data_IF_214463298214
#
_entry.id   IF_214463298214
#
_cell.length_a   1.000
_cell.length_b   1.000
_cell.length_c   1.000
_cell.angle_alpha   90.00
_cell.angle_beta   90.00
_cell.angle_gamma   90.00
#
_symmetry.space_group_name_H-M   'P 1'
#
loop_
_entity.id
_entity.type
_entity.pdbx_description
1 polymer ?
#
# COMPACT_ATOMS: atom_id res chain seq x y z
N UNK A 1 1.64 15.82 2.31
CA UNK A 1 2.21 14.79 2.20
C UNK A 1 3.70 15.52 3.46
N UNK A 2 3.75 14.42 4.22
CA UNK A 2 5.51 14.70 5.16
C UNK A 2 6.50 14.11 3.97
N UNK A 3 7.06 14.80 3.44
CA UNK A 3 8.13 13.98 2.60
C UNK A 3 8.80 13.31 3.52
N UNK A 4 9.79 13.75 4.79
CA UNK A 4 10.34 12.99 5.71
C UNK A 4 9.81 11.16 6.00
N UNK A 5 8.33 10.93 5.93
CA UNK A 5 7.70 9.89 6.24
C UNK A 5 7.81 8.78 4.87
N UNK A 6 8.01 9.79 3.72
CA UNK A 6 8.01 8.90 2.05
C UNK A 6 9.91 8.67 2.27
N UNK A 7 10.53 9.38 2.45
CA UNK A 7 11.77 9.21 2.76
C UNK A 7 12.28 7.89 3.43
N UNK A 8 11.47 8.15 4.68
CA UNK A 8 11.72 7.05 5.83
C UNK A 8 11.51 5.92 5.17
N UNK A 9 9.98 5.69 4.60
CA UNK A 9 9.57 4.60 4.38
C UNK A 9 10.69 4.07 2.80
N UNK A 10 10.68 4.43 2.12
CA UNK A 10 11.55 4.58 1.37
C UNK A 10 13.10 3.71 1.58
N UNK A 11 13.75 4.14 2.51
CA UNK A 11 15.19 3.76 3.09
C UNK A 11 14.38 2.56 3.87
N UNK A 12 13.77 2.33 4.49
CA UNK A 12 13.37 1.06 4.90
C UNK A 12 13.23 -0.01 4.41
N UNK A 13 12.29 0.28 3.01
CA UNK A 13 12.23 -0.98 2.07
C UNK A 13 13.59 -1.27 1.66
N UNK A 14 14.30 -0.26 0.83
CA UNK A 14 15.40 -0.22 0.35
C UNK A 14 16.63 -1.08 1.45
N UNK A 15 16.20 -0.94 2.32
CA UNK A 15 17.04 -1.79 3.50
C UNK A 15 16.06 -2.97 3.54
N UNK A 16 15.27 -3.34 3.41
CA UNK A 16 14.54 -4.69 3.52
C UNK A 16 15.05 -5.39 2.45
N UNK A 17 15.14 -5.19 1.11
CA UNK A 17 15.46 -5.61 0.26
C UNK A 17 17.23 -5.87 0.18
N UNK A 18 17.78 -5.18 1.02
CA UNK A 18 19.45 -5.49 0.23
C UNK A 18 19.77 -6.61 2.21
N UNK A 19 18.93 -6.64 2.43
CA UNK A 19 19.14 -7.99 3.72
C UNK A 19 18.31 -9.39 3.01
N UNK A 20 17.18 -8.98 2.63
CA UNK A 20 16.38 -10.23 1.94
C UNK A 20 16.80 -10.86 0.56
N UNK A 21 17.58 -9.81 -0.26
CA UNK A 21 18.05 -10.32 -1.63
C UNK A 21 19.04 -11.17 -1.44
N UNK A 22 20.10 -11.95 -0.96
CA UNK A 22 20.49 -12.86 -0.54
C UNK A 22 19.57 -13.87 -0.17
N UNK A 23 19.08 -14.42 0.40
CA UNK A 23 17.89 -14.87 0.60
C UNK A 23 17.09 -15.68 -0.52
N UNK A 24 16.71 -14.50 -0.82
CA UNK A 24 15.90 -14.36 -2.29
C UNK A 24 16.25 -15.33 -3.39
N UNK A 25 17.90 -14.92 -3.61
CA UNK A 25 18.57 -15.49 -4.66
C UNK A 25 18.55 -17.00 -4.96
N UNK A 26 18.24 -17.26 -3.93
CA UNK A 26 18.20 -19.08 -3.75
C UNK A 26 16.88 -19.46 -3.65
N UNK A 27 15.91 -19.11 -3.85
CA UNK A 27 14.23 -19.55 -3.83
C UNK A 27 14.01 -19.65 -5.27
N UNK A 28 12.78 -19.79 -5.23
CA UNK A 28 12.22 -20.16 -6.46
C UNK A 28 11.49 -19.05 -6.74
N UNK A 29 11.25 -18.72 -8.00
CA UNK A 29 10.82 -17.38 -9.05
C UNK A 29 9.45 -16.98 -7.99
N UNK A 30 8.50 -18.10 -7.84
CA UNK A 30 7.03 -17.61 -7.30
C UNK A 30 7.33 -16.88 -5.72
N UNK A 31 8.35 -16.98 -5.18
CA UNK A 31 8.62 -16.77 -4.13
C UNK A 31 9.05 -15.49 -4.04
N UNK A 32 9.98 -14.78 -4.83
CA UNK A 32 10.55 -13.94 -5.16
C UNK A 32 8.98 -12.32 -5.61
N UNK A 33 8.62 -13.69 -6.49
CA UNK A 33 7.31 -12.45 -7.01
C UNK A 33 6.61 -11.94 -5.94
N UNK A 34 6.98 -13.13 -5.16
CA UNK A 34 5.52 -13.42 -4.24
C UNK A 34 6.00 -11.87 -3.21
N UNK A 35 6.87 -12.23 -2.66
CA UNK A 35 7.95 -11.29 -1.60
C UNK A 35 7.71 -9.46 -2.29
N UNK A 36 8.39 -9.63 -3.40
CA UNK A 36 8.25 -8.50 -4.00
C UNK A 36 6.44 -7.59 -4.40
N UNK A 37 5.69 -8.21 -4.56
CA UNK A 37 4.16 -8.25 -4.23
C UNK A 37 3.97 -7.42 -3.06
N UNK A 38 4.25 -8.12 -1.73
CA UNK A 38 3.74 -7.90 -0.42
C UNK A 38 4.62 -6.65 0.13
N UNK A 39 6.02 -6.53 -0.89
CA UNK A 39 6.32 -5.63 -0.63
C UNK A 39 6.10 -4.30 -0.87
N UNK A 40 5.48 -4.16 -2.71
CA UNK A 40 5.07 -2.75 -3.07
C UNK A 40 3.44 -2.43 -2.42
N UNK A 41 2.78 -3.61 -2.31
CA UNK A 41 1.50 -3.41 -1.35
C UNK A 41 1.92 -2.75 0.08
N UNK A 42 2.85 -3.04 0.40
CA UNK A 42 2.88 -2.49 2.33
C UNK A 42 3.71 -0.89 2.00
N UNK A 43 4.70 -1.09 0.16
CA UNK A 43 5.15 0.26 0.17
C UNK A 43 3.63 1.30 -0.44
N UNK A 44 3.21 1.32 -1.18
CA UNK A 44 1.48 1.78 -1.43
C UNK A 44 1.07 2.32 -0.68
N UNK A 45 0.84 1.27 -0.16
CA UNK A 45 -0.41 1.64 1.29
C UNK A 45 0.40 2.54 2.02
N UNK A 46 1.85 2.49 2.49
CA UNK A 46 2.42 3.93 3.45
C UNK A 46 2.63 5.41 2.61
N UNK A 47 2.16 5.27 1.27
CA UNK A 47 1.84 6.45 0.46
C UNK A 47 0.41 6.94 0.89
N UNK A 48 -0.60 6.28 1.29
CA UNK A 48 -1.66 6.29 1.73
C UNK A 48 -2.08 7.27 3.31
N UNK A 49 -2.52 8.04 3.60
CA UNK A 49 -2.26 8.53 4.74
C UNK A 49 -3.76 7.53 5.91
N UNK A 50 -3.40 6.02 5.78
CA UNK A 50 -4.55 5.47 7.01
C UNK A 50 -5.38 5.83 7.56
N UNK A 51 -4.99 6.45 8.80
CA UNK A 51 -5.22 7.42 9.73
C UNK A 51 -6.52 8.65 9.36
N UNK A 52 -6.53 8.83 8.42
CA UNK A 52 -7.51 9.83 7.60
C UNK A 52 -8.05 9.56 6.26
N UNK A 53 -8.05 7.89 6.01
CA UNK A 53 -8.93 7.06 5.04
C UNK A 53 -10.35 7.59 5.79
N UNK A 54 -11.00 8.20 4.54
CA UNK A 54 -12.43 8.54 4.88
C UNK A 54 -12.82 6.96 5.55
N UNK A 55 -13.88 7.15 6.25
CA UNK A 55 -14.63 5.78 7.51
C UNK A 55 -15.65 5.17 6.25
N UNK A 56 -15.86 3.78 6.26
CA UNK A 56 -16.86 3.39 5.68
C UNK A 56 -18.03 3.97 5.05
N UNK A 57 -18.40 4.27 6.36
CA UNK A 57 -19.89 5.71 6.19
C UNK A 57 -19.34 6.66 4.49
N UNK A 58 -18.26 7.38 4.62
CA UNK A 58 -18.10 8.10 4.00
C UNK A 58 -18.20 7.62 2.16
N UNK A 59 -17.62 6.35 1.57
CA UNK A 59 -17.51 5.58 0.88
C UNK A 59 -19.12 5.13 0.44
N UNK A 60 -19.76 4.37 1.25
CA UNK A 60 -20.64 4.39 1.25
C UNK A 60 -21.63 5.44 0.47
N UNK A 61 -21.82 7.02 1.60
CA UNK A 61 -22.02 8.02 0.92
C UNK A 61 -21.53 8.82 -0.24
N UNK A 62 -20.18 8.22 -0.71
CA UNK A 62 -20.23 8.43 -2.11
C UNK A 62 -20.07 7.66 -3.34
N UNK A 63 -20.36 6.63 -3.31
CA UNK A 63 -21.13 5.33 -4.01
C UNK A 63 -22.34 5.79 -4.20
N UNK A 64 -23.17 6.12 -2.90
CA UNK A 64 -24.98 5.94 -3.04
C UNK A 64 -25.71 7.61 -3.50
N UNK A 65 -24.45 8.80 -3.06
CA UNK A 65 -24.79 9.93 -3.31
C UNK A 65 -25.15 10.40 -5.01
N UNK A 66 -24.44 9.62 -6.15
CA UNK A 66 -25.16 9.36 -7.42
C UNK A 66 -26.76 8.84 -7.95
N UNK A 67 -26.76 7.75 -7.06
CA UNK A 67 -28.27 6.92 -7.05
C UNK A 67 -28.77 7.41 -6.25
N UNK A 68 -28.81 8.67 -5.21
CA UNK A 68 -29.93 9.40 -4.43
C UNK A 68 -31.13 10.05 -5.66
N UNK A 69 -30.77 10.18 -6.41
CA UNK A 69 -32.43 10.87 -7.55
C UNK A 69 -33.28 9.46 -8.53
N UNK A 70 -32.19 8.27 -7.96
CA UNK A 70 -33.27 7.17 -8.75
C UNK A 70 -33.61 6.51 -7.78
N UNK A 71 -33.97 7.06 -6.25
CA UNK A 71 -34.53 6.12 -5.10
C UNK A 71 -35.78 7.62 -4.60
N UNK A 72 -36.07 8.72 -5.38
CA UNK A 72 -37.13 9.48 -5.28
C UNK A 72 -38.00 9.14 -6.39
#
# INVERSE_FOLDING_TARGET
>A
MKWGTFFGTALLVAFILLVLWPILKQKPLKDKIAFMMILLFGWGLSLFDLPNIAGPMTWMRFFFKPFAPLME
#
